data_IF_287871746709
#
_entry.id   IF_287871746709
#
_cell.length_a   1.000
_cell.length_b   1.000
_cell.length_c   1.000
_cell.angle_alpha   90.00
_cell.angle_beta   90.00
_cell.angle_gamma   90.00
#
_symmetry.space_group_name_H-M   'P 1'
#
loop_
_entity.id
_entity.type
_entity.pdbx_description
1 polymer ?
#
# COMPACT_ATOMS: atom_id res chain seq x y z
N UNK A 1 -21.38 14.44 6.93
CA UNK A 1 -20.41 14.12 6.29
C UNK A 1 -19.59 15.13 5.42
N UNK A 2 -19.93 16.28 5.02
CA UNK A 2 -19.52 17.39 4.01
C UNK A 2 -18.59 18.33 5.02
N UNK A 3 -19.66 18.31 6.34
CA UNK A 3 -18.77 19.46 7.37
C UNK A 3 -17.36 18.77 7.70
N UNK A 4 -17.66 17.31 8.03
CA UNK A 4 -16.31 16.77 8.58
C UNK A 4 -15.32 16.35 7.36
N UNK A 5 -15.51 16.32 6.13
CA UNK A 5 -14.70 16.56 5.24
C UNK A 5 -13.70 18.26 4.92
N UNK A 6 -14.59 19.37 5.40
CA UNK A 6 -14.47 20.61 5.15
C UNK A 6 -13.38 20.29 6.29
N UNK A 7 -13.58 20.28 7.21
CA UNK A 7 -12.84 19.99 8.71
C UNK A 7 -11.55 19.45 8.36
N UNK A 8 -11.71 17.90 8.14
CA UNK A 8 -10.30 17.45 7.99
C UNK A 8 -9.28 18.06 6.68
N UNK A 9 -10.07 18.28 5.63
CA UNK A 9 -9.40 19.41 4.60
C UNK A 9 -8.57 20.40 5.01
N UNK A 10 -8.94 21.43 6.07
CA UNK A 10 -8.82 22.32 6.66
C UNK A 10 -7.68 22.07 7.31
N UNK A 11 -7.67 20.90 8.33
CA UNK A 11 -6.44 20.28 9.08
C UNK A 11 -5.48 19.88 8.50
N UNK A 12 -5.42 19.14 7.20
CA UNK A 12 -4.55 18.72 6.15
C UNK A 12 -4.10 20.15 5.96
N UNK A 13 -4.57 21.14 5.15
CA UNK A 13 -4.26 22.59 4.75
C UNK A 13 -2.94 23.49 5.75
N UNK A 14 -3.53 23.18 7.12
CA UNK A 14 -2.85 23.45 8.13
C UNK A 14 -1.50 22.83 8.67
N UNK A 15 -1.62 21.47 8.40
CA UNK A 15 -0.30 20.86 8.39
C UNK A 15 0.72 20.62 7.52
N UNK A 16 0.27 20.92 6.41
CA UNK A 16 1.14 21.22 4.85
C UNK A 16 1.14 22.96 5.09
N UNK A 17 0.97 23.93 5.59
CA UNK A 17 1.82 25.32 5.85
C UNK A 17 2.68 25.20 6.95
N UNK A 18 2.57 24.23 7.94
CA UNK A 18 3.69 24.12 9.12
C UNK A 18 5.48 23.82 8.09
N UNK A 19 6.03 24.56 8.42
CA UNK A 19 7.89 25.01 8.05
C UNK A 19 8.29 23.83 7.80
N UNK A 20 7.89 22.83 8.84
CA UNK A 20 9.00 21.84 9.38
C UNK A 20 8.56 20.42 7.89
N UNK A 21 6.92 20.64 7.99
CA UNK A 21 6.21 19.99 6.82
C UNK A 21 7.19 20.27 5.48
N UNK A 22 6.74 21.37 4.86
CA UNK A 22 7.39 21.91 3.63
C UNK A 22 8.78 21.98 3.72
N UNK A 23 9.89 21.61 4.65
CA UNK A 23 11.06 21.84 4.67
C UNK A 23 11.46 20.17 4.13
N UNK A 24 10.43 19.26 4.81
CA UNK A 24 10.42 17.75 4.15
C UNK A 24 10.40 17.07 3.00
N UNK A 25 8.81 17.64 2.58
CA UNK A 25 8.49 17.73 1.30
C UNK A 25 9.54 18.00 0.34
N UNK A 26 10.58 19.59 0.96
CA UNK A 26 11.43 20.44 -0.06
C UNK A 26 12.71 19.04 -0.38
N UNK A 27 13.52 18.02 0.68
CA UNK A 27 14.10 17.53 0.68
C UNK A 27 14.08 16.15 0.38
N UNK A 28 12.88 15.87 0.39
CA UNK A 28 12.20 15.00 -0.49
C UNK A 28 12.05 15.03 -2.01
N UNK A 29 12.22 16.25 -2.35
CA UNK A 29 12.05 16.46 -3.52
C UNK A 29 13.26 16.59 -4.41
N UNK A 30 14.06 17.69 -3.81
CA UNK A 30 15.20 17.26 -4.00
C UNK A 30 16.21 16.21 -4.17
N UNK A 31 15.92 15.07 -3.51
CA UNK A 31 16.38 13.58 -3.39
C UNK A 31 15.93 12.95 -4.82
N UNK A 32 14.83 13.00 -4.83
CA UNK A 32 13.79 12.57 -5.95
C UNK A 32 14.22 13.23 -7.64
N UNK A 33 14.80 14.70 -7.64
CA UNK A 33 15.40 15.36 -8.67
C UNK A 33 16.84 15.12 -8.77
N UNK A 34 17.84 15.13 -7.95
CA UNK A 34 18.84 15.38 -7.66
C UNK A 34 19.52 13.85 -6.91
N UNK A 35 18.87 12.56 -7.15
CA UNK A 35 19.46 11.25 -6.46
C UNK A 35 20.98 11.28 -6.31
N UNK A 36 21.22 10.79 -5.36
CA UNK A 36 23.02 10.34 -4.91
C UNK A 36 23.31 10.10 -5.67
N UNK A 37 23.63 9.46 -6.42
CA UNK A 37 23.95 8.18 -7.51
C UNK A 37 25.58 7.31 -7.00
N UNK A 38 25.46 6.18 -6.72
CA UNK A 38 27.17 5.71 -6.56
C UNK A 38 27.84 6.15 -7.13
N UNK A 39 28.99 6.32 -7.11
CA UNK A 39 30.65 6.40 -7.71
C UNK A 39 30.64 5.65 -8.95
N UNK A 40 29.73 4.06 -8.40
CA UNK A 40 29.60 3.05 -9.12
C UNK A 40 28.95 3.19 -10.29
N UNK A 41 27.62 3.69 -9.84
CA UNK A 41 26.30 3.68 -11.01
C UNK A 41 27.18 4.94 -11.93
N UNK A 42 27.62 5.76 -11.11
CA UNK A 42 27.79 6.85 -12.19
C UNK A 42 29.20 6.78 -13.60
N UNK A 43 29.87 5.79 -12.81
CA UNK A 43 30.97 4.96 -13.67
C UNK A 43 30.30 3.96 -14.89
N UNK A 44 30.02 2.61 -14.16
CA UNK A 44 29.26 2.02 -15.13
C UNK A 44 28.21 1.14 -15.75
N UNK A 45 27.48 2.58 -15.23
CA UNK A 45 26.19 2.62 -15.46
C UNK A 45 25.29 1.18 -14.24
N UNK A 46 23.87 1.19 -14.79
CA UNK A 46 22.95 -0.14 -14.41
C UNK A 46 23.04 -1.25 -15.25
N UNK A 47 23.57 -2.35 -15.48
CA UNK A 47 23.22 -2.98 -16.16
C UNK A 47 22.44 -4.03 -15.91
N UNK A 48 21.59 -4.66 -16.81
CA UNK A 48 20.29 -5.25 -16.85
C UNK A 48 20.32 -6.39 -16.13
N UNK A 49 21.56 -7.03 -15.36
CA UNK A 49 21.92 -8.69 -14.54
C UNK A 49 21.29 -7.82 -13.83
N UNK A 50 22.59 -6.53 -13.01
CA UNK A 50 21.80 -6.09 -11.69
C UNK A 50 20.34 -5.50 -11.61
N UNK A 51 19.51 -5.53 -12.53
CA UNK A 51 18.14 -5.00 -12.30
C UNK A 51 17.39 -5.95 -11.99
N UNK A 52 18.05 -7.34 -13.08
CA UNK A 52 17.06 -8.37 -12.78
C UNK A 52 17.33 -8.97 -11.49
N UNK A 53 18.82 -8.98 -11.35
CA UNK A 53 19.16 -9.98 -9.89
C UNK A 53 18.18 -9.41 -9.10
N UNK A 54 18.22 -7.93 -8.73
CA UNK A 54 17.53 -7.01 -7.82
C UNK A 54 16.13 -7.04 -8.14
N UNK A 55 15.42 -7.05 -8.64
CA UNK A 55 13.87 -7.66 -8.85
C UNK A 55 14.08 -9.45 -8.75
N UNK A 56 14.30 -10.03 -8.36
CA UNK A 56 14.67 -11.38 -8.20
C UNK A 56 14.55 -11.20 -6.45
N UNK A 57 15.21 -10.56 -6.23
CA UNK A 57 15.54 -10.91 -4.95
C UNK A 57 14.04 -10.17 -4.21
N UNK A 58 13.54 -8.92 -4.69
CA UNK A 58 12.34 -8.31 -3.92
C UNK A 58 11.11 -9.30 -4.55
N UNK A 59 11.20 -10.47 -5.48
CA UNK A 59 10.19 -11.34 -5.60
C UNK A 59 9.64 -12.56 -4.10
N UNK A 60 11.43 -12.90 -3.93
CA UNK A 60 11.46 -13.58 -2.68
C UNK A 60 11.18 -13.21 -1.50
N UNK A 61 11.79 -11.80 -1.46
CA UNK A 61 11.16 -10.97 -0.43
C UNK A 61 9.77 -11.12 -0.43
N UNK A 62 8.86 -10.60 -0.95
CA UNK A 62 7.51 -10.35 -1.06
C UNK A 62 7.04 -11.74 -0.87
N UNK A 63 7.54 -12.95 -1.61
CA UNK A 63 6.74 -13.81 -1.15
C UNK A 63 6.83 -14.74 0.09
N UNK A 64 8.15 -14.82 0.44
CA UNK A 64 8.23 -14.70 2.05
C UNK A 64 7.59 -13.95 3.12
N UNK A 65 6.98 -13.06 2.56
CA UNK A 65 6.06 -12.03 3.58
C UNK A 65 4.77 -12.58 3.06
N UNK A 66 4.43 -12.65 2.23
CA UNK A 66 3.07 -12.95 2.02
C UNK A 66 2.60 -14.51 2.59
N UNK A 67 3.40 -15.10 2.77
CA UNK A 67 3.43 -16.62 3.16
C UNK A 67 2.71 -16.59 4.62
N UNK A 68 3.73 -15.79 5.65
CA UNK A 68 3.14 -15.28 6.75
C UNK A 68 2.50 -13.79 7.42
N UNK A 69 2.30 -13.35 6.14
CA UNK A 69 1.22 -12.30 6.58
C UNK A 69 -0.16 -12.85 7.39
N UNK A 70 0.14 -11.64 8.70
CA UNK A 70 -1.36 -11.66 8.94
C UNK A 70 -2.29 -11.07 9.13
N UNK A 71 -3.26 -11.04 7.91
CA UNK A 71 -4.24 -10.84 7.18
C UNK A 71 -4.94 -9.82 8.22
N UNK A 72 -5.22 -9.91 9.26
CA UNK A 72 -5.76 -9.06 10.81
C UNK A 72 -4.92 -7.38 11.25
N UNK A 73 -3.82 -7.90 10.72
CA UNK A 73 -2.96 -6.62 11.51
C UNK A 73 -2.73 -5.49 9.81
N UNK A 74 -3.26 -4.33 10.19
CA UNK A 74 -3.76 -3.62 9.41
C UNK A 74 -1.90 -2.91 9.20
N UNK A 75 -0.74 -2.49 10.08
CA UNK A 75 0.34 -2.35 10.08
C UNK A 75 1.08 -3.75 9.17
N UNK A 76 0.76 -4.83 9.31
CA UNK A 76 1.27 -5.51 8.30
C UNK A 76 1.10 -5.79 6.79
N UNK A 77 -0.37 -5.52 6.75
CA UNK A 77 -1.15 -5.73 5.71
C UNK A 77 -0.30 -4.20 4.27
N UNK A 78 -0.69 -3.61 5.36
CA UNK A 78 -0.30 -2.57 4.95
C UNK A 78 0.95 -1.89 4.18
N UNK A 79 2.14 -2.67 4.94
CA UNK A 79 3.41 -2.75 4.73
C UNK A 79 3.98 -3.56 3.36
N UNK A 80 3.00 -4.78 3.14
CA UNK A 80 3.21 -5.62 2.32
C UNK A 80 2.82 -5.23 1.17
N UNK A 81 1.77 -4.52 1.33
CA UNK A 81 0.92 -3.68 -0.05
C UNK A 81 2.27 -2.96 -0.51
N UNK A 82 2.82 -1.88 0.26
CA UNK A 82 3.88 -0.88 -0.40
C UNK A 82 4.91 -1.73 -0.86
N UNK A 83 5.45 -2.52 -0.27
CA UNK A 83 6.01 -3.91 -1.05
C UNK A 83 5.95 -4.12 -2.89
N UNK A 84 4.39 -4.66 -2.83
CA UNK A 84 3.82 -5.17 -3.88
C UNK A 84 4.03 -4.13 -4.59
N UNK A 85 3.36 -2.88 -4.33
CA UNK A 85 3.36 -1.57 -5.39
C UNK A 85 4.89 -0.94 -5.80
N UNK A 86 5.89 -1.19 -5.05
CA UNK A 86 7.13 -1.18 -5.48
C UNK A 86 7.50 -2.17 -6.43
N UNK A 87 7.30 -3.26 -6.63
CA UNK A 87 7.02 -3.88 -7.62
C UNK A 87 6.89 -3.70 -8.85
N UNK A 88 5.33 -3.69 -8.62
CA UNK A 88 4.89 -3.05 -9.66
C UNK A 88 5.40 -1.89 -10.86
N UNK A 89 5.59 -1.08 -9.77
CA UNK A 89 6.08 0.33 -10.39
C UNK A 89 7.41 0.12 -11.30
N UNK A 90 8.30 -1.11 -10.23
CA UNK A 90 9.56 -1.62 -11.07
C UNK A 90 9.38 -2.00 -12.65
N UNK A 91 8.13 -3.06 -12.39
CA UNK A 91 7.68 -3.92 -13.74
C UNK A 91 7.15 -2.64 -14.97
N UNK A 92 6.63 -1.68 -14.35
CA UNK A 92 6.18 -0.01 -15.27
C UNK A 92 7.04 0.38 -15.68
N UNK A 93 8.17 0.72 -14.98
CA UNK A 93 9.32 1.73 -15.47
C UNK A 93 10.37 0.90 -16.49
N UNK A 94 10.45 -0.09 -15.77
CA UNK A 94 12.11 -0.91 -16.23
C UNK A 94 11.21 -2.05 -17.54
N UNK A 95 10.25 -2.15 -17.79
CA UNK A 95 9.55 -2.95 -18.98
C UNK A 95 10.82 -3.88 -19.46
N UNK A 96 11.15 -2.99 -20.18
CA UNK A 96 12.37 -2.91 -21.58
C UNK A 96 13.54 -3.72 -20.85
N UNK A 97 13.60 -3.78 -19.32
CA UNK A 97 14.87 -4.28 -19.20
C UNK A 97 14.27 -5.31 -18.33
N UNK A 98 13.11 -5.97 -18.20
CA UNK A 98 12.66 -7.04 -17.24
C UNK A 98 12.25 -7.86 -18.25
N UNK A 99 12.09 -7.65 -19.87
CA UNK A 99 11.25 -8.57 -20.76
C UNK A 99 10.36 -9.80 -20.30
N UNK A 100 10.32 -10.58 -20.47
CA UNK A 100 9.29 -11.47 -20.31
C UNK A 100 8.91 -11.75 -18.98
N UNK A 101 10.12 -11.76 -17.77
CA UNK A 101 9.37 -11.85 -16.51
C UNK A 101 8.18 -9.90 -16.67
N UNK A 102 8.30 -9.42 -16.91
CA UNK A 102 7.29 -8.51 -16.69
C UNK A 102 6.12 -8.69 -16.98
N UNK A 103 5.42 -9.56 -18.16
CA UNK A 103 4.46 -10.62 -18.88
C UNK A 103 4.01 -11.08 -17.72
N UNK A 104 4.37 -12.40 -16.80
CA UNK A 104 4.25 -13.07 -15.86
C UNK A 104 4.15 -12.28 -14.76
N UNK A 105 4.61 -11.33 -14.39
CA UNK A 105 4.37 -10.99 -12.65
C UNK A 105 3.44 -9.55 -12.65
N UNK A 106 3.33 -8.81 -14.13
CA UNK A 106 1.99 -7.81 -13.75
C UNK A 106 0.86 -8.18 -13.19
N UNK A 107 0.27 -9.08 -14.15
CA UNK A 107 -1.10 -9.36 -13.25
C UNK A 107 -1.27 -10.40 -11.87
N UNK A 108 -0.08 -10.44 -11.77
CA UNK A 108 0.02 -11.52 -10.32
C UNK A 108 0.23 -10.15 -9.03
N UNK A 109 1.07 -9.32 -9.47
CA UNK A 109 1.16 -7.99 -8.81
C UNK A 109 -0.05 -7.26 -8.59
N UNK A 110 -0.93 -7.25 -9.97
CA UNK A 110 -2.02 -6.40 -9.59
C UNK A 110 -2.99 -6.87 -8.83
N UNK A 111 -2.89 -8.64 -9.23
CA UNK A 111 -3.84 -9.12 -8.32
C UNK A 111 -3.91 -9.02 -6.93
N UNK A 112 -2.77 -9.28 -6.49
CA UNK A 112 -2.16 -9.20 -4.88
C UNK A 112 -2.17 -7.97 -4.42
N UNK A 113 -2.58 -6.50 -5.07
CA UNK A 113 -2.53 -5.54 -4.67
C UNK A 113 -3.81 -4.95 -4.50
N UNK A 114 -4.60 -5.52 -5.59
CA UNK A 114 -5.87 -5.69 -5.17
C UNK A 114 -6.84 -6.31 -3.71
N UNK A 115 -6.44 -7.23 -3.77
CA UNK A 115 -6.90 -7.73 -2.45
C UNK A 115 -5.95 -7.19 -1.27
N UNK A 116 -5.10 -6.68 -1.14
CA UNK A 116 -4.33 -6.16 0.20
C UNK A 116 -5.03 -4.90 0.05
N UNK A 117 -5.06 -4.07 -0.75
CA UNK A 117 -6.15 -2.83 -1.21
C UNK A 117 -7.45 -3.28 -0.55
N UNK A 118 -8.19 -4.40 -0.72
CA UNK A 118 -9.48 -4.19 -0.33
C UNK A 118 -9.40 -4.35 1.19
N UNK A 119 -8.51 -5.27 2.24
CA UNK A 119 -8.62 -5.55 3.55
C UNK A 119 -7.98 -4.20 3.90
N UNK A 120 -6.74 -3.45 3.67
CA UNK A 120 -6.64 -2.00 4.03
C UNK A 120 -7.49 -1.17 4.61
N UNK A 121 -8.37 -1.22 2.83
CA UNK A 121 -9.60 -0.74 3.06
C UNK A 121 -10.70 -0.58 4.10
N UNK A 122 -10.67 -2.00 4.09
CA UNK A 122 -12.21 -2.82 5.37
C UNK A 122 -11.67 -2.15 6.74
N UNK A 123 -10.40 -2.65 6.83
CA UNK A 123 -9.89 -2.49 8.29
C UNK A 123 -9.50 -0.85 8.35
N UNK A 124 -9.40 0.15 7.75
CA UNK A 124 -9.89 1.97 7.61
C UNK A 124 -10.83 1.87 8.01
N UNK A 125 -11.83 1.43 7.13
CA UNK A 125 -13.56 1.59 7.37
C UNK A 125 -14.06 0.93 9.17
N UNK A 126 -13.55 0.21 9.25
CA UNK A 126 -14.04 -0.45 10.86
C UNK A 126 -13.44 0.47 11.58
N UNK A 127 -11.87 1.23 11.50
CA UNK A 127 -11.87 1.93 12.63
C UNK A 127 -12.28 3.51 12.70
N UNK A 128 -12.53 3.69 11.34
CA UNK A 128 -13.49 4.98 11.08
C UNK A 128 -14.82 4.80 11.90
N UNK A 129 -15.55 3.64 11.55
CA UNK A 129 -16.86 3.39 12.03
C UNK A 129 -16.45 3.51 13.86
N UNK A 130 -15.45 2.97 14.59
CA UNK A 130 -15.33 2.84 16.11
C UNK A 130 -15.20 4.27 16.15
N UNK A 131 -14.07 4.91 16.04
CA UNK A 131 -14.04 6.76 15.92
C UNK A 131 -15.37 7.40 15.85
N UNK A 132 -16.32 6.74 14.89
CA UNK A 132 -17.92 7.67 14.71
C UNK A 132 -18.50 7.11 15.58
N UNK A 133 -19.05 5.70 16.16
CA UNK A 133 -19.67 5.37 17.31
C UNK A 133 -19.46 6.33 18.50
N UNK A 134 -17.33 6.37 18.66
CA UNK A 134 -17.59 7.14 20.20
C UNK A 134 -17.72 8.74 20.15
N UNK A 135 -18.46 9.07 18.89
CA UNK A 135 -18.54 10.37 18.85
C UNK A 135 -20.03 10.85 19.32
N UNK A 136 -20.33 11.74 20.15
CA UNK A 136 -21.81 12.30 20.45
C UNK A 136 -22.41 12.51 19.13
N UNK A 137 -21.86 12.93 17.73
CA UNK A 137 -22.57 13.50 16.69
C UNK A 137 -23.44 12.59 16.03
N UNK A 138 -22.83 11.28 16.37
CA UNK A 138 -23.33 9.91 15.28
C UNK A 138 -24.36 9.07 16.46
N UNK A 139 -24.98 9.37 17.34
CA UNK A 139 -25.90 8.43 17.71
C UNK A 139 -26.61 7.50 17.30
N UNK A 140 -27.60 8.92 16.19
CA UNK A 140 -28.38 8.01 15.65
C UNK A 140 -28.46 7.27 14.59
N UNK A 141 -27.37 7.15 13.96
CA UNK A 141 -26.82 6.15 12.91
C UNK A 141 -25.81 4.72 13.85
N UNK A 142 -26.37 4.66 14.78
CA UNK A 142 -25.29 3.80 15.38
C UNK A 142 -25.48 2.44 14.71
N UNK A 143 -26.80 1.99 14.77
CA UNK A 143 -26.98 0.67 14.24
C UNK A 143 -26.36 0.53 12.52
N UNK A 144 -26.82 1.86 11.69
CA UNK A 144 -25.90 2.14 10.41
C UNK A 144 -24.48 1.53 10.38
N UNK A 145 -23.79 1.98 11.41
CA UNK A 145 -22.48 1.73 11.35
C UNK A 145 -22.08 0.50 11.71
N UNK A 146 -23.23 -0.48 12.16
CA UNK A 146 -23.15 -1.41 13.00
C UNK A 146 -22.66 -2.61 11.56
N UNK A 147 -23.81 -2.30 10.70
CA UNK A 147 -24.17 -3.09 9.78
C UNK A 147 -22.84 -2.68 8.72
N UNK A 148 -22.19 -1.60 8.17
CA UNK A 148 -21.15 -1.59 7.81
C UNK A 148 -19.81 -1.88 8.41
N UNK A 149 -19.75 -1.80 9.72
CA UNK A 149 -18.56 -2.60 10.02
C UNK A 149 -18.67 -4.81 9.77
N UNK A 150 -19.89 -4.71 10.02
CA UNK A 150 -20.08 -6.15 9.88
C UNK A 150 -19.40 -6.49 8.11
N UNK A 151 -20.20 -5.92 7.68
CA UNK A 151 -19.73 -6.03 6.01
C UNK A 151 -18.27 -6.23 5.88
N UNK A 152 -17.61 -4.78 6.82
CA UNK A 152 -16.53 -4.67 5.99
C UNK A 152 -15.63 -6.12 7.08
N UNK A 153 -16.14 -6.59 7.78
CA UNK A 153 -15.40 -7.75 8.57
C UNK A 153 -15.18 -9.36 7.34
N UNK A 154 -16.71 -9.32 6.96
CA UNK A 154 -17.30 -10.37 5.81
C UNK A 154 -16.33 -10.21 4.29
N UNK A 155 -15.58 -8.95 4.40
CA UNK A 155 -15.10 -8.85 3.18
C UNK A 155 -13.48 -9.48 3.32
N UNK A 156 -12.91 -8.96 4.29
CA UNK A 156 -11.96 -9.13 4.99
C UNK A 156 -11.69 -10.78 5.13
N UNK A 157 -12.78 -11.44 5.77
CA UNK A 157 -12.59 -13.15 5.87
C UNK A 157 -12.65 -13.70 4.70
N UNK A 158 -13.69 -13.25 3.70
CA UNK A 158 -13.61 -14.10 1.90
C UNK A 158 -11.89 -13.57 1.80
N UNK A 159 -10.94 -12.60 1.71
CA UNK A 159 -10.12 -12.96 1.32
C UNK A 159 -9.27 -13.63 1.73
N UNK A 160 -9.24 -14.16 3.57
CA UNK A 160 -8.13 -14.97 3.72
C UNK A 160 -9.01 -16.22 3.19
N UNK A 161 -10.37 -16.42 2.99
CA UNK A 161 -10.49 -17.44 2.66
C UNK A 161 -10.31 -18.08 1.22
N UNK A 162 -10.02 -17.34 0.45
CA UNK A 162 -9.65 -16.83 -1.20
C UNK A 162 -8.22 -17.58 -0.83
N UNK A 163 -7.27 -17.01 -0.40
CA UNK A 163 -5.65 -17.38 -0.01
C UNK A 163 -5.54 -18.73 0.17
N UNK A 164 -6.37 -19.21 1.47
CA UNK A 164 -5.85 -20.43 2.18
C UNK A 164 -6.21 -21.76 0.89
N UNK A 165 -7.25 -21.27 0.20
CA UNK A 165 -7.97 -22.12 -1.17
C UNK A 165 -6.74 -22.47 -2.22
N UNK A 166 -6.06 -21.05 -2.39
CA UNK A 166 -5.32 -21.05 -3.69
C UNK A 166 -3.39 -21.39 -3.31
N UNK A 167 -3.54 -21.60 -1.74
CA UNK A 167 -2.01 -22.16 -1.13
C UNK A 167 -2.08 -23.56 -1.42
N UNK A 168 -3.52 -24.33 -1.18
CA UNK A 168 -3.73 -25.62 -1.43
C UNK A 168 -3.43 -26.14 -2.60
N UNK A 169 -3.42 -25.54 -3.92
CA UNK A 169 -3.27 -25.77 -5.31
C UNK A 169 -2.30 -25.48 -5.90
#
# INVERSE_FOLDING_TARGET
VEAARETERDRVCEALRKKAVRRSLRCALDELFEPAWSDAVLRDGISFEDVSSRFDYMLETIDARLFGLDMTSFSEVHHARREVREVEHILFHLSDMLGEKRANYTQIMQDIDSELSTVCTAQRNISLVKEWKDSMDFRDVTSDLAIVSEHEKVLIERVIEGRETSILR
#
